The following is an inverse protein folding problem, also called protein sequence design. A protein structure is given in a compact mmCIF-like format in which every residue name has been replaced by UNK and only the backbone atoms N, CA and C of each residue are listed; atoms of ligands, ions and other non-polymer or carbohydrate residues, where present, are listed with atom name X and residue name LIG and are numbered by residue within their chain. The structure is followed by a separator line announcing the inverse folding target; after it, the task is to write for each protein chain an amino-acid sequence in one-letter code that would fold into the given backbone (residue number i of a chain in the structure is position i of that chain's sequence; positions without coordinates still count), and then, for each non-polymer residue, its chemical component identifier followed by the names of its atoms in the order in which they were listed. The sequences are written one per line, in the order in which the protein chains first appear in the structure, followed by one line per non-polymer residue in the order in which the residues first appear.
data_IF_715707385147
#
_entry.id   IF_715707385147
#
_cell.length_a   1.000
_cell.length_b   1.000
_cell.length_c   1.000
_cell.angle_alpha   90.00
_cell.angle_beta   90.00
_cell.angle_gamma   90.00
#
_symmetry.space_group_name_H-M   'P 1'
#
loop_
_entity.id
_entity.type
_entity.pdbx_description
1 polymer ?
#
# COMPACT_ATOMS: atom_id res chain seq x y z
N UNK A 1 2.96 -25.62 -9.00
CA UNK A 1 3.12 -24.02 -9.30
C UNK A 1 2.04 -23.88 -8.61
N UNK A 2 2.11 -23.23 -7.23
CA UNK A 2 0.94 -22.98 -6.56
C UNK A 2 0.47 -21.58 -7.01
N UNK A 3 -0.58 -21.84 -8.05
CA UNK A 3 -1.30 -20.61 -8.13
C UNK A 3 -2.26 -19.98 -6.49
N UNK A 4 -1.42 -19.18 -5.81
CA UNK A 4 -2.17 -18.71 -5.17
C UNK A 4 -3.49 -17.82 -5.41
N UNK A 5 -4.59 -18.49 -5.40
CA UNK A 5 -5.95 -16.85 -5.63
C UNK A 5 -5.35 -15.68 -5.49
N UNK A 6 -5.26 -14.88 -6.57
CA UNK A 6 -3.64 -13.54 -6.62
C UNK A 6 -5.04 -12.34 -5.35
N UNK A 7 -6.20 -12.49 -5.57
CA UNK A 7 -6.99 -11.99 -4.72
C UNK A 7 -6.46 -11.81 -3.20
N UNK A 8 -5.61 -12.76 -2.78
CA UNK A 8 -5.00 -12.80 -1.57
C UNK A 8 -4.16 -12.22 -1.34
N UNK A 9 -3.10 -12.21 -2.13
CA UNK A 9 -1.86 -11.21 -2.07
C UNK A 9 -2.75 -9.75 -2.03
N UNK A 10 -3.63 -9.21 -2.52
CA UNK A 10 -4.02 -7.79 -2.39
C UNK A 10 -4.37 -7.96 -1.28
N UNK A 11 -5.41 -8.97 -0.69
CA UNK A 11 -6.00 -8.91 0.33
C UNK A 11 -4.91 -9.31 1.77
N UNK A 12 -4.03 -9.76 1.43
CA UNK A 12 -3.00 -9.54 2.61
C UNK A 12 -2.15 -8.75 3.06
N UNK A 13 -1.86 -7.81 1.39
CA UNK A 13 -1.64 -6.18 1.80
C UNK A 13 -2.40 -5.39 2.65
N UNK A 14 -3.17 -5.57 1.86
CA UNK A 14 -4.83 -4.66 2.64
C UNK A 14 -4.72 -4.85 4.53
N UNK A 15 -4.59 -6.33 4.79
CA UNK A 15 -5.11 -7.00 6.03
C UNK A 15 -3.83 -6.10 6.49
N UNK A 16 -2.44 -6.71 6.23
CA UNK A 16 -1.14 -5.76 7.14
C UNK A 16 -1.11 -4.38 7.61
N UNK A 17 -1.42 -3.71 6.33
CA UNK A 17 -1.68 -2.21 6.42
C UNK A 17 -3.10 -1.79 7.37
N UNK A 18 -3.91 -2.58 7.83
CA UNK A 18 -4.86 -2.36 8.68
C UNK A 18 -4.76 -2.78 9.91
N UNK A 19 -4.13 -4.10 10.32
CA UNK A 19 -3.24 -4.48 11.48
C UNK A 19 -2.41 -3.37 12.24
N UNK A 20 -1.53 -2.43 10.72
CA UNK A 20 -0.76 -1.70 11.15
C UNK A 20 -1.20 -0.54 11.45
N UNK A 21 -2.69 -0.06 10.74
CA UNK A 21 -3.02 1.44 11.07
C UNK A 21 -4.05 1.28 13.01
N UNK A 22 -4.41 0.08 13.08
CA UNK A 22 -4.99 -0.16 14.49
C UNK A 22 -3.78 0.16 15.30
N UNK A 23 -2.78 -0.71 15.40
CA UNK A 23 -1.70 -0.61 15.87
C UNK A 23 -0.90 0.69 16.03
N UNK A 24 -1.17 1.35 15.42
CA UNK A 24 -0.66 3.01 14.97
C UNK A 24 -1.79 3.93 16.01
N UNK A 25 -2.88 3.23 15.98
CA UNK A 25 -3.94 4.01 16.87
C UNK A 25 -3.97 3.76 17.98
N UNK A 26 -3.88 2.82 18.34
CA UNK A 26 -3.67 2.53 20.01
C UNK A 26 -2.32 2.42 20.36
N UNK A 27 -1.57 2.80 19.49
CA UNK A 27 0.08 2.74 20.25
C UNK A 27 0.25 4.31 19.95
N UNK A 28 0.48 5.39 21.74
CA UNK A 28 0.65 6.70 21.12
C UNK A 28 1.86 6.59 21.62
N UNK A 29 3.28 6.45 21.20
CA UNK A 29 4.80 6.51 21.63
C UNK A 29 5.14 7.60 22.32
N UNK A 30 5.59 7.69 23.50
CA UNK A 30 6.25 9.21 24.04
C UNK A 30 7.28 9.33 23.36
N UNK A 31 7.32 10.64 22.86
CA UNK A 31 8.47 11.15 21.94
C UNK A 31 9.61 11.43 22.93
N UNK A 32 10.68 10.89 22.12
CA UNK A 32 11.93 10.75 22.06
C UNK A 32 12.63 9.68 23.50
N UNK A 33 11.99 8.68 23.14
CA UNK A 33 12.23 7.44 23.99
C UNK A 33 12.87 6.25 23.10
N UNK A 34 14.58 5.98 23.11
CA UNK A 34 15.71 5.33 22.35
C UNK A 34 14.85 3.82 21.97
N UNK A 35 14.16 3.43 23.29
CA UNK A 35 13.75 2.17 23.26
C UNK A 35 12.47 1.71 22.26
N UNK A 36 11.94 2.62 21.50
CA UNK A 36 11.31 2.53 20.43
C UNK A 36 11.60 2.29 19.34
N UNK A 37 12.89 2.68 19.12
CA UNK A 37 13.49 2.59 17.63
C UNK A 37 13.58 1.10 16.68
N UNK A 38 13.24 0.00 17.85
CA UNK A 38 13.37 -1.02 16.68
C UNK A 38 12.26 -1.43 16.55
N UNK A 39 10.67 -0.93 17.32
CA UNK A 39 9.61 -1.28 17.25
C UNK A 39 8.84 -0.69 15.37
N UNK A 40 9.63 1.19 15.37
CA UNK A 40 9.44 1.79 14.48
C UNK A 40 9.64 1.46 13.05
N UNK A 41 11.50 0.55 13.45
CA UNK A 41 11.99 -0.61 12.08
C UNK A 41 11.27 -1.00 11.39
N UNK A 42 10.80 -2.30 12.42
CA UNK A 42 9.93 -3.11 12.05
C UNK A 42 8.17 -2.47 11.77
N UNK A 43 7.83 -2.11 12.09
CA UNK A 43 6.88 -1.17 11.70
C UNK A 43 7.00 -0.66 10.27
N UNK A 44 7.81 -0.19 10.11
CA UNK A 44 8.55 0.77 8.92
C UNK A 44 8.62 -0.45 8.07
N UNK A 45 9.79 -1.20 7.86
CA UNK A 45 9.56 -2.78 7.20
C UNK A 45 8.07 -3.44 6.86
N UNK A 46 7.39 -3.61 7.70
CA UNK A 46 5.83 -4.31 7.46
C UNK A 46 5.47 -3.06 6.26
N UNK A 47 5.35 -1.97 6.77
CA UNK A 47 4.30 -0.99 6.05
C UNK A 47 4.75 -0.76 4.70
N UNK A 48 6.23 -1.00 4.42
CA UNK A 48 7.16 -1.15 3.26
C UNK A 48 6.30 -2.07 2.27
N UNK A 49 6.39 -3.55 3.05
CA UNK A 49 6.51 -5.01 2.76
C UNK A 49 4.54 -4.84 2.08
N UNK A 50 3.75 -4.32 2.89
CA UNK A 50 2.38 -4.35 2.51
C UNK A 50 2.83 -3.28 1.33
N UNK A 51 3.13 -2.17 1.04
CA UNK A 51 2.69 -1.53 0.25
C UNK A 51 3.26 -1.93 -0.80
N UNK A 52 4.33 -2.94 -0.73
CA UNK A 52 5.07 -3.59 -2.22
C UNK A 52 4.30 -4.69 -2.74
N UNK A 53 3.44 -5.40 -2.06
CA UNK A 53 2.51 -6.04 -2.19
C UNK A 53 1.15 -6.06 -3.05
N UNK A 54 0.78 -4.76 -2.25
CA UNK A 54 -0.23 -3.72 -2.79
C UNK A 54 -0.17 -3.46 -4.34
N UNK A 55 0.98 -2.61 -4.77
CA UNK A 55 1.36 -2.04 -5.79
C UNK A 55 1.56 -3.34 -6.31
N UNK A 56 2.51 -4.23 -6.29
CA UNK A 56 2.92 -5.41 -7.10
C UNK A 56 1.54 -6.27 -7.54
N UNK A 57 0.43 -6.49 -6.54
CA UNK A 57 -0.36 -7.32 -6.95
C UNK A 57 -1.65 -6.24 -7.73
N UNK A 58 -1.98 -5.43 -7.69
CA UNK A 58 -2.83 -4.21 -8.02
C UNK A 58 -2.12 -4.43 -10.00
N UNK A 59 -0.89 -4.09 -10.27
CA UNK A 59 0.38 -4.05 -11.33
C UNK A 59 -0.76 -5.27 -12.07
N UNK A 60 -0.15 -6.28 -11.49
CA UNK A 60 0.01 -7.64 -12.43
C UNK A 60 -1.50 -7.91 -12.56
N UNK A 61 -2.68 -7.32 -11.63
CA UNK A 61 -4.12 -7.17 -12.12
C UNK A 61 -4.33 -6.64 -12.97
N UNK A 62 -3.81 -5.31 -13.25
CA UNK A 62 -4.19 -4.92 -14.77
C UNK A 62 -3.67 -5.09 -15.56
N UNK A 63 -2.10 -5.72 -15.48
CA UNK A 63 -1.64 -6.19 -16.40
C UNK A 63 -2.33 -8.14 -17.75
N UNK A 64 -3.09 -8.89 -16.52
CA UNK A 64 -3.72 -9.51 -17.22
C UNK A 64 -5.15 -9.50 -17.51
N UNK A 65 -5.95 -8.52 -16.68
CA UNK A 65 -7.18 -7.97 -16.98
C UNK A 65 -7.30 -7.56 -18.57
N UNK A 66 -6.55 -6.66 -18.72
CA UNK A 66 -6.12 -6.01 -20.37
C UNK A 66 -5.06 -5.91 -20.53
N UNK A 67 -5.13 -7.24 -21.94
CA UNK A 67 -4.17 -7.44 -22.79
C UNK A 67 -3.53 -6.67 -23.78
N UNK A 68 -5.01 -5.57 -24.16
CA UNK A 68 -4.57 -4.60 -25.29
C UNK A 68 -4.15 -3.32 -24.62
N UNK A 69 -2.58 -3.11 -25.32
CA UNK A 69 -2.03 -2.42 -24.66
C UNK A 69 -2.31 -0.57 -24.58
N UNK A 70 -3.29 -0.41 -25.58
CA UNK A 70 -3.63 0.98 -25.85
C UNK A 70 -4.66 0.77 -24.78
N UNK A 71 -5.33 0.19 -24.15
CA UNK A 71 -6.50 -0.26 -23.03
C UNK A 71 -6.02 -0.04 -21.56
N UNK A 72 -4.68 -0.91 -21.68
CA UNK A 72 -4.15 -0.35 -20.20
C UNK A 72 -3.44 0.70 -20.02
N UNK A 73 -2.94 1.11 -20.75
CA UNK A 73 -2.22 2.72 -20.92
C UNK A 73 -3.18 3.65 -20.57
N UNK A 74 -4.64 3.31 -21.24
CA UNK A 74 -5.23 4.36 -20.65
C UNK A 74 -6.09 4.44 -19.42
N UNK A 75 -6.34 2.96 -18.85
CA UNK A 75 -6.29 2.30 -17.73
C UNK A 75 -5.49 3.29 -16.51
N UNK A 76 -3.78 2.48 -16.82
CA UNK A 76 -2.61 3.39 -16.06
C UNK A 76 -2.88 4.61 -16.09
N UNK A 77 -3.39 5.45 -17.07
CA UNK A 77 -3.04 7.08 -16.81
C UNK A 77 -4.29 7.52 -15.67
N UNK A 78 -5.66 6.93 -15.97
CA UNK A 78 -6.31 6.85 -14.79
C UNK A 78 -6.20 6.49 -13.59
N UNK A 79 -5.36 5.66 -13.09
CA UNK A 79 -4.53 5.33 -12.05
C UNK A 79 -4.20 6.49 -11.39
N UNK A 80 -2.95 6.66 -12.27
CA UNK A 80 -2.01 7.30 -11.69
C UNK A 80 -2.24 9.45 -11.83
N UNK A 81 -3.33 9.60 -12.30
CA UNK A 81 -4.41 10.67 -12.59
C UNK A 81 -5.37 10.58 -10.94
N UNK A 82 -5.90 9.83 -10.74
CA UNK A 82 -6.53 9.52 -8.80
C UNK A 82 -5.20 9.57 -8.04
N UNK A 83 -4.50 8.56 -8.22
CA UNK A 83 -2.75 9.08 -7.13
C UNK A 83 -2.59 10.11 -6.70
N UNK A 84 -2.28 11.26 -8.33
CA UNK A 84 -1.66 12.42 -8.05
C UNK A 84 -2.81 13.24 -7.19
N UNK A 85 -4.41 13.11 -7.70
CA UNK A 85 -5.22 13.67 -6.82
C UNK A 85 -5.41 13.53 -4.89
N UNK A 86 -5.17 12.09 -5.03
CA UNK A 86 -4.80 11.48 -3.17
C UNK A 86 -3.79 12.28 -2.69
N UNK A 87 -2.88 11.99 -3.44
CA UNK A 87 -1.23 13.05 -2.94
C UNK A 87 -1.77 14.41 -2.55
N UNK A 88 -1.94 15.20 -3.40
CA UNK A 88 -3.16 16.48 -3.46
C UNK A 88 -4.01 16.73 -2.29
N UNK A 89 -5.00 16.13 -1.90
CA UNK A 89 -5.63 16.49 -0.76
C UNK A 89 -4.93 15.72 0.08
N UNK A 90 -3.83 14.85 0.16
CA UNK A 90 -3.22 14.39 2.03
C UNK A 90 -2.19 15.58 2.06
N UNK A 91 -1.66 16.30 1.28
CA UNK A 91 -0.41 17.49 1.15
C UNK A 91 -1.38 18.63 1.84
N UNK A 92 -3.21 18.93 1.46
CA UNK A 92 -3.79 20.26 1.92
C UNK A 92 -4.36 19.90 2.86
N UNK A 93 -4.88 18.36 3.45
CA UNK A 93 -4.86 18.40 4.88
C UNK A 93 -3.70 18.36 6.13
N UNK A 94 -2.30 17.85 5.36
CA UNK A 94 -1.29 18.19 5.97
C UNK A 94 -0.52 19.49 6.38
N UNK A 95 -0.95 20.50 5.74
CA UNK A 95 -0.39 21.71 5.78
C UNK A 95 -1.85 22.89 6.60
#
# INVERSE_FOLDING_TARGET
MLRLPRQIILLVGAFVHFVLIITLMCWSPQPREPSYLPYLLVLSALWGLGTALNKTGLSTLLGMLYEDKERLDFVFTIYHWWQAIAIFIVYLWSA
#
